data_IF_855795906405
#
_entry.id   IF_855795906405
#
_cell.length_a   1.000
_cell.length_b   1.000
_cell.length_c   1.000
_cell.angle_alpha   90.00
_cell.angle_beta   90.00
_cell.angle_gamma   90.00
#
_symmetry.space_group_name_H-M   'P 1'
#
loop_
_entity.id
_entity.type
_entity.pdbx_description
1 polymer ?
#
# COMPACT_ATOMS: atom_id res chain seq x y z
N UNK A 1 -2.77 -27.96 14.18
CA UNK A 1 -3.34 -26.59 14.25
C UNK A 1 -4.23 -26.28 13.32
N UNK A 2 -5.18 -25.32 13.69
CA UNK A 2 -6.41 -24.79 13.61
C UNK A 2 -6.03 -23.62 12.51
N UNK A 3 -6.72 -23.80 11.51
CA UNK A 3 -6.23 -22.16 10.42
C UNK A 3 -6.97 -21.24 11.44
N UNK A 4 -6.60 -20.14 11.94
CA UNK A 4 -7.07 -19.01 12.49
C UNK A 4 -8.04 -18.41 12.02
N UNK A 5 -7.91 -18.15 10.44
CA UNK A 5 -8.90 -17.56 9.24
C UNK A 5 -9.52 -18.09 8.41
N UNK A 6 -10.34 -19.03 8.77
CA UNK A 6 -11.12 -19.27 7.79
C UNK A 6 -11.51 -18.28 7.25
N UNK A 7 -12.16 -18.46 5.82
CA UNK A 7 -13.26 -17.55 5.32
C UNK A 7 -14.61 -16.80 6.07
N UNK A 8 -14.14 -15.47 6.59
CA UNK A 8 -14.99 -15.08 7.51
C UNK A 8 -16.40 -14.59 6.57
N UNK A 9 -16.81 -15.18 5.75
CA UNK A 9 -17.92 -14.35 4.70
C UNK A 9 -17.38 -13.83 3.42
N UNK A 10 -16.06 -13.93 3.23
CA UNK A 10 -14.89 -13.31 2.42
C UNK A 10 -14.90 -14.31 1.09
N UNK A 11 -15.24 -14.15 -0.54
CA UNK A 11 -14.44 -15.10 -1.28
C UNK A 11 -13.13 -16.10 -1.16
N UNK A 12 -12.22 -16.01 -0.41
CA UNK A 12 -10.94 -16.13 -0.02
C UNK A 12 -10.76 -16.63 1.27
N UNK A 13 -10.05 -17.54 1.46
CA UNK A 13 -9.42 -17.95 2.82
C UNK A 13 -7.80 -17.76 3.03
N UNK A 14 -7.74 -17.45 4.72
CA UNK A 14 -6.30 -16.93 4.88
C UNK A 14 -5.93 -18.45 6.15
N UNK A 15 -4.76 -19.28 5.20
CA UNK A 15 -4.34 -20.32 6.08
C UNK A 15 -3.50 -20.00 6.98
N UNK A 16 -2.66 -19.12 7.00
CA UNK A 16 -1.78 -19.00 7.33
C UNK A 16 -0.40 -19.64 7.73
N UNK A 17 -0.28 -20.57 6.36
CA UNK A 17 0.77 -21.74 6.10
C UNK A 17 1.11 -21.57 4.93
N UNK A 18 2.71 -21.55 4.95
CA UNK A 18 3.48 -21.61 4.13
C UNK A 18 3.35 -21.90 3.32
N UNK A 19 2.53 -23.46 2.93
CA UNK A 19 2.64 -24.06 1.89
C UNK A 19 1.46 -23.52 0.66
N UNK A 20 0.70 -22.48 1.20
CA UNK A 20 -0.26 -22.02 0.36
C UNK A 20 -0.12 -20.28 0.55
N UNK A 21 -0.11 -19.19 1.48
CA UNK A 21 0.24 -18.26 1.27
C UNK A 21 1.57 -17.45 2.84
N UNK A 22 1.64 -16.51 2.74
CA UNK A 22 2.69 -15.71 3.98
C UNK A 22 2.30 -16.07 5.22
N UNK A 23 3.06 -16.34 6.30
CA UNK A 23 3.25 -16.87 7.16
C UNK A 23 2.38 -15.68 8.09
N UNK A 24 1.34 -15.52 8.99
CA UNK A 24 0.97 -14.10 9.26
C UNK A 24 1.16 -14.47 11.28
N UNK A 25 1.29 -13.80 12.05
CA UNK A 25 1.42 -14.18 13.10
C UNK A 25 1.47 -13.30 14.16
N UNK A 26 0.02 -13.00 14.57
CA UNK A 26 -0.79 -12.39 15.44
C UNK A 26 -0.09 -11.54 16.53
N UNK A 27 -0.33 -10.25 16.85
CA UNK A 27 0.38 -9.68 17.72
C UNK A 27 1.91 -9.49 18.02
N UNK A 28 2.40 -9.76 16.69
CA UNK A 28 4.04 -10.05 16.38
C UNK A 28 4.22 -8.37 16.32
N UNK A 29 5.48 -7.61 17.18
CA UNK A 29 6.12 -6.71 16.51
C UNK A 29 6.02 -6.33 15.33
N UNK A 30 5.71 -5.14 14.80
CA UNK A 30 6.05 -4.23 13.74
C UNK A 30 6.92 -3.28 13.94
N UNK A 31 7.75 -3.50 13.11
CA UNK A 31 8.33 -1.93 12.81
C UNK A 31 8.16 -1.09 11.91
N UNK A 32 7.75 0.10 12.35
CA UNK A 32 7.29 1.47 11.73
C UNK A 32 7.90 1.63 10.32
N UNK A 33 9.72 1.25 10.27
CA UNK A 33 9.79 1.43 9.02
C UNK A 33 9.23 0.18 7.67
N UNK A 34 8.80 -0.71 8.06
CA UNK A 34 8.62 -2.11 7.81
C UNK A 34 6.79 -2.02 6.97
N UNK A 35 6.14 -1.01 7.70
CA UNK A 35 5.25 -1.09 7.63
C UNK A 35 5.01 0.38 6.81
N UNK A 36 5.69 0.82 6.37
CA UNK A 36 5.57 1.88 5.53
C UNK A 36 5.91 1.50 4.19
N UNK A 37 6.98 0.79 3.80
CA UNK A 37 7.28 0.11 2.84
C UNK A 37 6.33 -0.80 2.07
N UNK A 38 5.67 -1.90 2.92
CA UNK A 38 4.74 -2.25 3.15
C UNK A 38 3.33 -1.92 2.11
N UNK A 39 3.06 -0.74 3.42
CA UNK A 39 1.94 0.53 2.70
C UNK A 39 2.43 0.99 1.88
N UNK A 40 3.96 1.00 0.57
CA UNK A 40 3.95 1.61 -0.45
C UNK A 40 3.81 -0.11 -1.25
N UNK A 41 4.25 -0.79 -0.94
CA UNK A 41 4.06 -1.84 -2.15
C UNK A 41 2.77 -2.75 -2.05
N UNK A 42 2.11 -2.11 -1.14
CA UNK A 42 0.66 -3.51 -1.46
C UNK A 42 -0.15 -3.71 -2.17
N UNK A 43 0.11 -2.30 -3.35
CA UNK A 43 -0.84 -2.65 -4.86
C UNK A 43 0.32 -2.88 -5.38
N UNK A 44 1.58 -3.58 -5.49
CA UNK A 44 2.08 -3.96 -6.04
C UNK A 44 2.41 -5.54 -6.79
N UNK A 45 1.92 -5.70 -7.61
CA UNK A 45 2.30 -7.19 -7.59
C UNK A 45 3.14 -8.01 -8.51
N UNK A 46 3.65 -9.00 -8.02
CA UNK A 46 4.71 -9.53 -9.59
C UNK A 46 3.72 -10.07 -10.37
N UNK A 47 4.13 -9.95 -11.59
CA UNK A 47 3.42 -11.05 -13.00
C UNK A 47 4.74 -11.42 -14.53
N UNK A 48 4.36 -11.93 -14.99
CA UNK A 48 5.12 -12.30 -16.45
C UNK A 48 4.44 -11.97 -17.64
N UNK A 49 5.19 -11.71 -18.97
CA UNK A 49 4.37 -11.28 -20.03
C UNK A 49 2.96 -12.43 -20.40
N UNK A 50 1.81 -11.81 -20.61
CA UNK A 50 0.71 -12.76 -20.80
C UNK A 50 0.14 -13.18 -19.99
N UNK A 51 0.97 -13.21 -18.66
CA UNK A 51 0.33 -13.99 -17.60
C UNK A 51 -0.66 -12.94 -16.53
N UNK A 52 -2.32 -13.02 -16.41
CA UNK A 52 -2.69 -11.72 -16.04
C UNK A 52 -3.01 -11.82 -14.26
N UNK A 53 -2.33 -12.97 -13.97
CA UNK A 53 -2.61 -13.41 -12.18
C UNK A 53 -1.44 -13.30 -11.71
N UNK A 54 -1.44 -12.51 -10.56
CA UNK A 54 -0.10 -12.16 -9.85
C UNK A 54 0.11 -13.50 -9.58
N UNK A 55 1.74 -13.17 -9.29
CA UNK A 55 2.60 -14.14 -8.84
C UNK A 55 3.28 -14.20 -7.60
N UNK A 56 2.96 -15.35 -6.78
CA UNK A 56 3.73 -15.67 -5.38
C UNK A 56 4.97 -15.99 -5.62
N UNK A 57 5.66 -15.39 -4.90
CA UNK A 57 7.54 -16.21 -4.89
C UNK A 57 7.27 -16.73 -3.55
N UNK A 58 7.71 -18.12 -3.84
CA UNK A 58 7.90 -18.92 -2.28
C UNK A 58 9.50 -18.23 -2.46
N UNK A 59 9.45 -18.43 -0.90
CA UNK A 59 11.06 -18.00 0.02
C UNK A 59 11.18 -18.98 1.39
N UNK A 60 12.13 -19.47 1.66
CA UNK A 60 13.27 -19.66 2.80
C UNK A 60 13.62 -19.02 3.48
N UNK A 61 14.74 -19.12 4.70
CA UNK A 61 15.80 -18.94 5.43
C UNK A 61 16.53 -18.84 4.67
N UNK A 62 17.07 -20.15 4.01
CA UNK A 62 18.32 -20.46 3.63
C UNK A 62 19.38 -21.05 4.54
N UNK A 63 19.07 -21.10 5.22
CA UNK A 63 20.18 -21.74 6.58
C UNK A 63 19.65 -22.60 7.22
N UNK A 64 18.82 -22.80 8.16
CA UNK A 64 18.02 -23.63 8.75
C UNK A 64 17.04 -24.85 7.44
N UNK A 65 16.48 -24.44 6.64
CA UNK A 65 15.96 -24.99 5.50
C UNK A 65 16.14 -24.71 4.14
N UNK A 66 16.75 -25.51 3.14
CA UNK A 66 17.51 -25.80 2.49
C UNK A 66 15.87 -25.18 1.31
N UNK A 67 16.11 -24.56 -0.04
CA UNK A 67 15.22 -24.42 -1.24
C UNK A 67 15.70 -23.76 -1.96
N UNK A 68 15.98 -25.04 -2.70
CA UNK A 68 16.90 -24.97 -4.27
C UNK A 68 15.92 -24.31 -5.22
N UNK A 69 16.28 -23.44 -5.67
CA UNK A 69 15.41 -22.37 -6.90
C UNK A 69 14.46 -21.58 -6.46
N UNK A 70 14.49 -21.24 -4.76
CA UNK A 70 13.85 -20.51 -4.31
C UNK A 70 14.57 -19.09 -3.75
N UNK A 71 14.09 -18.02 -3.44
CA UNK A 71 14.81 -16.98 -2.67
C UNK A 71 14.82 -17.59 -1.35
N UNK A 72 15.96 -17.01 -1.02
CA UNK A 72 16.13 -17.42 0.43
C UNK A 72 16.46 -15.76 0.73
N UNK A 73 16.07 -16.11 2.18
CA UNK A 73 15.68 -14.54 3.32
C UNK A 73 17.55 -14.31 3.35
N UNK A 74 17.89 -15.09 3.69
CA UNK A 74 19.82 -14.35 4.09
C UNK A 74 20.43 -14.22 2.24
N UNK A 75 20.13 -14.86 1.31
CA UNK A 75 20.52 -14.43 0.23
C UNK A 75 20.45 -13.33 -0.92
N UNK A 76 18.54 -12.89 -0.37
CA UNK A 76 18.10 -11.68 -0.81
C UNK A 76 18.74 -10.64 -0.07
N UNK A 77 19.02 -11.02 0.99
CA UNK A 77 19.78 -9.95 2.68
C UNK A 77 20.94 -9.29 1.59
N UNK A 78 21.79 -10.66 1.05
CA UNK A 78 23.11 -9.97 1.24
C UNK A 78 22.84 -9.21 -0.59
N UNK A 79 22.35 -9.35 -1.21
CA UNK A 79 22.18 -8.48 -3.09
C UNK A 79 21.48 -7.68 -2.17
N UNK A 80 20.60 -7.38 -1.24
CA UNK A 80 19.94 -5.86 -0.86
C UNK A 80 21.07 -5.11 -0.37
N UNK A 81 22.02 -5.50 0.32
CA UNK A 81 23.56 -5.23 0.93
C UNK A 81 24.74 -4.67 -0.21
N UNK A 82 24.51 -5.40 -1.21
CA UNK A 82 25.41 -5.47 -2.70
C UNK A 82 24.15 -3.78 -3.50
N UNK A 83 23.63 -3.46 -3.23
CA UNK A 83 22.73 -2.68 -3.76
C UNK A 83 21.93 -2.75 -4.55
N UNK A 84 21.53 -4.51 -4.81
CA UNK A 84 20.56 -5.11 -5.82
C UNK A 84 18.96 -3.86 -5.23
N UNK A 85 18.17 -3.37 -6.56
CA UNK A 85 16.95 -3.51 -6.56
C UNK A 85 15.66 -4.86 -5.91
N UNK A 86 14.45 -4.49 -5.32
CA UNK A 86 13.76 -5.58 -5.37
C UNK A 86 13.78 -6.38 -6.63
N UNK A 87 13.19 -5.73 -7.73
CA UNK A 87 13.33 -6.67 -8.50
C UNK A 87 14.24 -7.31 -9.14
N UNK A 88 15.48 -6.81 -8.90
CA UNK A 88 16.94 -7.19 -9.61
C UNK A 88 17.12 -8.55 -8.60
N UNK A 89 16.87 -8.48 -7.91
CA UNK A 89 16.85 -9.74 -6.62
C UNK A 89 15.88 -11.33 -6.61
N UNK A 90 14.66 -10.01 -7.62
CA UNK A 90 13.74 -11.55 -7.79
C UNK A 90 13.87 -12.03 -8.96
N UNK A 91 14.45 -11.30 -9.84
CA UNK A 91 14.91 -11.46 -11.51
C UNK A 91 16.18 -12.83 -10.83
N UNK A 92 16.88 -12.84 -10.39
CA UNK A 92 18.38 -13.31 -10.01
C UNK A 92 17.68 -14.72 -9.79
N UNK A 93 16.51 -14.64 -8.57
CA UNK A 93 15.72 -15.82 -8.13
C UNK A 93 14.93 -16.86 -8.96
N UNK A 94 14.07 -16.09 -9.68
CA UNK A 94 12.83 -16.48 -10.80
C UNK A 94 12.86 -16.07 -12.19
N UNK A 95 14.05 -15.53 -12.53
CA UNK A 95 14.38 -15.04 -14.00
C UNK A 95 14.34 -13.73 -14.33
N UNK A 96 14.44 -13.74 -15.44
CA UNK A 96 14.10 -11.85 -16.10
C UNK A 96 13.13 -11.72 -15.94
N UNK A 97 12.14 -12.35 -16.89
CA UNK A 97 10.94 -12.00 -17.48
C UNK A 97 10.22 -11.53 -16.31
N UNK A 98 10.70 -11.33 -15.15
CA UNK A 98 9.56 -10.70 -14.15
C UNK A 98 9.98 -9.29 -14.36
N UNK A 99 8.62 -8.58 -13.54
CA UNK A 99 8.36 -7.36 -13.50
C UNK A 99 7.14 -6.81 -12.24
N UNK A 100 7.03 -5.84 -11.83
CA UNK A 100 6.86 -5.52 -10.72
C UNK A 100 5.21 -4.62 -11.77
N UNK A 101 4.59 -4.66 -11.41
CA UNK A 101 2.90 -3.74 -12.11
C UNK A 101 2.23 -4.07 -10.54
N UNK A 102 1.51 -2.55 -10.31
CA UNK A 102 0.70 -1.86 -9.54
C UNK A 102 -0.64 -1.84 -9.87
N UNK A 103 -1.24 -2.34 -9.05
CA UNK A 103 -2.81 -2.74 -9.37
C UNK A 103 -3.47 -1.26 -9.71
N UNK A 104 -4.30 -1.41 -10.61
CA UNK A 104 -5.20 0.03 -11.69
C UNK A 104 -6.44 -0.04 -10.26
N UNK A 105 -6.88 -0.90 -9.81
CA UNK A 105 -7.63 -0.87 -8.39
C UNK A 105 -7.88 -1.58 -7.47
N UNK A 106 -7.82 -1.01 -6.23
CA UNK A 106 -7.67 -1.97 -4.90
C UNK A 106 -9.54 -1.65 -4.47
N UNK A 107 -9.82 -2.90 -4.20
CA UNK A 107 -11.64 -3.51 -3.87
C UNK A 107 -11.41 -2.42 -2.05
N UNK A 108 -12.56 -2.44 -1.73
CA UNK A 108 -12.90 -1.96 -0.63
C UNK A 108 -12.19 -0.53 -0.33
N UNK A 109 -11.67 0.41 -1.19
CA UNK A 109 -11.42 1.82 -0.96
C UNK A 109 -12.13 2.53 -2.26
N UNK A 110 -12.61 3.37 -2.07
CA UNK A 110 -13.44 4.56 -2.96
C UNK A 110 -12.99 4.85 -4.52
N UNK A 111 -11.76 4.97 -4.45
CA UNK A 111 -11.03 5.74 -5.72
C UNK A 111 -9.75 5.30 -5.62
N UNK A 112 -9.07 4.45 -6.58
CA UNK A 112 -7.46 4.39 -6.77
C UNK A 112 -6.58 5.98 -7.18
N UNK A 113 -5.20 5.97 -6.68
CA UNK A 113 -4.59 7.06 -7.58
C UNK A 113 -4.58 6.98 -8.63
N UNK A 114 -4.52 8.25 -9.54
CA UNK A 114 -4.85 8.91 -10.58
C UNK A 114 -3.24 8.54 -11.87
N UNK A 115 -2.27 7.89 -10.94
CA UNK A 115 -0.91 7.72 -12.11
C UNK A 115 -0.37 8.90 -12.32
N UNK A 116 -0.93 9.74 -11.41
CA UNK A 116 0.34 11.30 -11.46
C UNK A 116 -0.06 11.66 -10.26
N UNK A 117 0.33 12.47 -9.69
CA UNK A 117 0.99 13.85 -8.36
C UNK A 117 -0.47 14.71 -8.78
N UNK A 118 -1.21 14.99 -7.71
CA UNK A 118 -1.90 16.09 -7.55
C UNK A 118 -1.12 16.84 -6.85
N UNK A 119 -0.95 18.33 -7.58
CA UNK A 119 -0.24 19.42 -6.81
C UNK A 119 -0.89 20.68 -7.39
N UNK A 120 -0.44 22.14 -7.37
CA UNK A 120 -0.90 23.06 -7.76
C UNK A 120 -0.71 22.91 -9.26
N UNK A 121 -2.21 23.87 -9.59
CA UNK A 121 -2.56 23.60 -11.01
C UNK A 121 -3.64 22.59 -11.20
N UNK A 122 -3.46 20.84 -10.78
CA UNK A 122 -4.17 20.25 -11.02
C UNK A 122 -5.89 20.72 -11.01
N UNK A 123 -6.12 19.65 -11.54
CA UNK A 123 -7.79 19.76 -11.43
C UNK A 123 -8.84 18.79 -12.70
N UNK A 124 -9.76 18.52 -11.64
CA UNK A 124 -10.45 17.16 -12.24
C UNK A 124 -11.04 16.93 -11.41
N UNK A 125 -11.76 15.28 -11.51
CA UNK A 125 -12.59 14.49 -10.66
C UNK A 125 -12.13 14.28 -9.19
N UNK A 126 -10.57 13.89 -9.65
CA UNK A 126 -9.79 13.47 -8.71
C UNK A 126 -9.20 14.13 -7.37
N UNK A 127 -9.09 15.33 -7.87
CA UNK A 127 -9.21 16.60 -6.36
C UNK A 127 -9.95 16.99 -6.34
N UNK A 128 -11.11 16.67 -6.93
CA UNK A 128 -12.84 16.62 -6.14
C UNK A 128 -12.56 15.87 -4.72
N UNK A 129 -12.32 14.19 -5.70
CA UNK A 129 -12.63 13.29 -4.50
C UNK A 129 -11.60 13.52 -3.34
N UNK A 130 -10.26 14.01 -3.56
CA UNK A 130 -9.13 14.16 -2.26
C UNK A 130 -10.36 15.28 -1.79
N UNK A 131 -10.65 16.11 -2.44
CA UNK A 131 -11.29 17.56 -1.45
C UNK A 131 -12.14 17.03 -0.11
N UNK A 132 -13.31 16.07 -0.92
CA UNK A 132 -14.39 15.50 -0.44
C UNK A 132 -13.76 14.47 0.80
N UNK A 133 -12.89 13.75 0.80
CA UNK A 133 -12.17 12.91 1.63
C UNK A 133 -11.62 13.00 2.25
N UNK A 134 -10.80 14.94 2.29
CA UNK A 134 -10.05 15.54 3.15
C UNK A 134 -11.31 15.85 4.29
N UNK A 135 -12.74 16.51 3.76
CA UNK A 135 -13.22 17.15 4.47
C UNK A 135 -13.87 16.50 5.58
N UNK A 136 -14.50 15.19 4.85
CA UNK A 136 -14.67 13.80 5.77
C UNK A 136 -14.04 13.32 6.91
N UNK A 137 -11.85 13.60 6.78
CA UNK A 137 -11.60 13.27 7.79
C UNK A 137 -11.02 14.67 8.75
N UNK A 138 -11.13 15.80 8.29
CA UNK A 138 -11.42 16.82 9.05
C UNK A 138 -12.91 16.78 10.30
N UNK A 139 -13.19 16.21 9.66
CA UNK A 139 -14.53 16.08 11.46
C UNK A 139 -14.23 15.37 12.08
N UNK A 140 -12.62 14.54 12.48
CA UNK A 140 -12.42 13.72 13.22
C UNK A 140 -11.07 14.27 13.55
N UNK A 141 -10.22 14.98 13.10
CA UNK A 141 -8.95 15.76 13.01
C UNK A 141 -8.88 16.86 12.83
N UNK A 142 -9.57 17.77 13.80
CA UNK A 142 -10.12 19.16 13.33
C UNK A 142 -8.60 20.17 13.00
N UNK A 143 -8.12 19.25 13.26
CA UNK A 143 -6.65 20.23 12.83
C UNK A 143 -6.23 20.48 11.51
N UNK A 144 -6.64 19.73 10.58
CA UNK A 144 -6.73 19.74 9.29
C UNK A 144 -7.83 20.57 8.53
N UNK A 145 -7.56 21.51 7.93
CA UNK A 145 -8.60 22.47 7.18
C UNK A 145 -9.85 21.87 6.25
N UNK A 146 -10.76 22.52 6.82
CA UNK A 146 -11.46 21.97 5.20
C UNK A 146 -11.77 22.76 4.39
N UNK A 147 -11.64 22.27 3.04
CA UNK A 147 -11.64 22.76 1.98
C UNK A 147 -12.79 23.16 0.95
N UNK A 148 -12.62 24.01 0.59
CA UNK A 148 -13.75 23.89 -0.91
C UNK A 148 -13.71 22.62 -2.10
N UNK A 149 -14.70 22.07 -2.33
CA UNK A 149 -14.63 21.00 -3.06
C UNK A 149 -15.36 21.55 -4.72
N UNK A 150 -14.22 22.74 -5.07
CA UNK A 150 -14.03 22.88 -6.40
C UNK A 150 -13.25 22.17 -7.40
N UNK A 151 -13.05 20.81 -7.31
CA UNK A 151 -11.95 20.21 -7.78
C UNK A 151 -10.83 20.79 -8.64
N UNK A 152 -10.17 21.91 -7.70
CA UNK A 152 -9.28 22.53 -8.06
C UNK A 152 -7.80 22.72 -7.46
N UNK A 153 -6.95 22.10 -7.37
CA UNK A 153 -5.89 21.73 -6.64
C UNK A 153 -5.29 23.55 -6.44
N UNK A 154 -5.57 24.20 -5.77
CA UNK A 154 -4.78 25.37 -5.17
C UNK A 154 -3.60 25.39 -3.95
N UNK A 155 -3.64 26.39 -3.55
CA UNK A 155 -2.48 26.73 -2.33
C UNK A 155 -3.64 26.27 -1.09
N UNK A 156 -4.55 26.57 -1.00
CA UNK A 156 -5.48 25.88 0.05
C UNK A 156 -5.66 24.40 0.10
N UNK A 157 -6.06 23.54 -0.43
CA UNK A 157 -5.60 22.19 -1.02
C UNK A 157 -4.27 21.61 -0.59
N UNK A 158 -3.36 22.34 -0.63
CA UNK A 158 -2.11 22.42 -0.97
C UNK A 158 -1.65 22.28 0.47
N UNK A 159 -1.89 23.30 1.62
CA UNK A 159 -1.70 23.38 2.78
C UNK A 159 -2.66 22.35 3.15
N UNK A 160 -3.67 22.21 3.63
CA UNK A 160 -4.70 20.72 3.98
C UNK A 160 -4.02 19.87 3.44
N UNK A 161 -3.31 19.40 2.61
CA UNK A 161 -2.63 18.45 2.70
C UNK A 161 -0.87 18.06 3.28
N UNK A 162 -0.43 19.66 3.34
CA UNK A 162 0.88 19.80 4.45
C UNK A 162 0.46 19.17 5.94
N UNK A 163 -0.78 20.15 5.85
CA UNK A 163 -1.24 19.49 7.62
C UNK A 163 -1.55 17.81 7.67
N UNK A 164 -2.19 17.06 6.92
CA UNK A 164 -2.61 15.81 6.38
C UNK A 164 -1.12 15.12 6.39
N UNK A 165 -0.46 15.30 5.91
CA UNK A 165 1.13 14.52 5.82
C UNK A 165 1.66 14.86 7.42
N UNK A 166 1.65 16.19 7.96
CA UNK A 166 2.27 16.36 9.06
C UNK A 166 1.50 15.44 10.56
N UNK A 167 0.20 15.38 10.04
CA UNK A 167 -0.58 14.62 11.48
C UNK A 167 -0.43 13.29 11.29
N UNK A 168 -0.47 12.17 10.35
CA UNK A 168 0.15 10.69 9.71
C UNK A 168 1.81 10.76 9.37
N UNK A 169 2.57 11.23 9.54
CA UNK A 169 3.58 11.10 9.61
C UNK A 169 4.13 10.97 8.18
N UNK A 170 3.99 11.35 7.60
CA UNK A 170 4.28 11.44 5.61
C UNK A 170 5.02 12.71 5.17
N UNK A 171 6.09 12.97 4.38
CA UNK A 171 6.78 13.84 3.84
C UNK A 171 6.02 15.09 3.96
N UNK A 172 6.16 16.10 4.62
CA UNK A 172 5.15 17.36 4.33
C UNK A 172 5.74 18.15 3.09
N UNK A 173 5.24 17.52 2.08
CA UNK A 173 5.02 18.24 0.03
C UNK A 173 4.41 19.15 0.05
N UNK A 174 3.04 18.98 0.49
CA UNK A 174 1.81 19.30 0.43
C UNK A 174 1.44 19.25 -1.26
N UNK A 175 2.21 18.15 -1.48
CA UNK A 175 1.45 17.55 -2.79
C UNK A 175 0.84 15.65 -2.74
N UNK A 176 -0.17 15.55 -3.41
CA UNK A 176 -0.38 14.53 -2.97
C UNK A 176 0.15 13.40 -4.31
N UNK A 177 1.11 12.42 -3.79
CA UNK A 177 1.39 11.27 -4.13
C UNK A 177 1.03 10.09 -3.79
N UNK A 178 1.17 9.17 -4.64
CA UNK A 178 1.02 7.54 -4.16
C UNK A 178 0.63 7.68 -3.19
N UNK A 179 1.62 7.86 -2.07
CA UNK A 179 1.46 7.49 -0.74
C UNK A 179 0.27 8.22 0.11
N UNK A 180 0.80 9.76 -0.04
CA UNK A 180 -0.74 10.59 0.46
C UNK A 180 -1.64 10.25 -0.18
N UNK A 181 -2.42 9.56 -1.24
CA UNK A 181 -3.39 9.36 -1.56
C UNK A 181 -3.96 8.47 -1.13
N UNK A 182 -2.97 7.51 -0.56
CA UNK A 182 -3.91 5.94 -0.42
C UNK A 182 -3.61 5.76 1.10
N UNK A 183 -2.77 7.06 1.94
CA UNK A 183 -2.97 7.58 3.41
C UNK A 183 -4.15 8.20 3.66
N UNK A 184 -4.69 8.68 3.03
CA UNK A 184 -5.69 9.82 2.55
C UNK A 184 -7.29 8.25 2.76
N UNK A 185 -7.06 7.62 1.51
CA UNK A 185 -7.95 7.01 1.20
C UNK A 185 -8.08 5.99 2.47
N UNK A 186 -7.03 5.26 3.15
CA UNK A 186 -7.19 4.65 4.42
C UNK A 186 -7.95 5.12 5.45
N UNK A 187 -7.46 6.44 5.95
CA UNK A 187 -7.85 7.26 7.08
C UNK A 187 -9.24 7.66 6.76
N UNK A 188 -9.92 8.04 5.35
CA UNK A 188 -11.42 7.73 5.10
C UNK A 188 -12.25 7.16 5.24
N UNK A 189 -11.52 5.99 4.70
CA UNK A 189 -12.01 4.36 5.09
C UNK A 189 -12.32 4.02 6.65
N UNK A 190 -11.33 4.09 7.43
CA UNK A 190 -11.62 4.27 8.60
C UNK A 190 -12.33 5.21 9.30
N UNK A 191 -12.32 6.62 9.24
CA UNK A 191 -13.45 7.63 9.96
C UNK A 191 -14.75 7.17 9.34
N UNK A 192 -14.98 6.82 8.09
CA UNK A 192 -16.37 6.86 7.58
C UNK A 192 -17.53 5.21 8.21
N UNK A 193 -16.65 4.32 8.21
CA UNK A 193 -16.62 3.35 9.17
C UNK A 193 -16.99 3.70 10.78
N UNK A 194 -16.19 3.99 11.49
CA UNK A 194 -16.39 4.62 12.70
C UNK A 194 -18.16 5.47 12.33
N UNK A 195 -18.01 6.29 11.29
CA UNK A 195 -19.62 7.23 11.72
C UNK A 195 -20.55 6.73 11.30
N UNK A 196 -20.20 4.97 10.49
CA UNK A 196 -21.65 4.68 10.16
C UNK A 196 -22.24 3.56 11.09
N UNK A 197 -21.17 3.20 12.14
CA UNK A 197 -21.81 2.62 13.64
C UNK A 197 -22.00 3.61 14.82
N UNK A 198 -22.29 4.91 14.70
CA UNK A 198 -22.39 6.00 15.89
C UNK A 198 -24.23 6.42 15.35
#
# INVERSE_FOLDING_TARGET
>A
MVSLYRNQGYEFTITSSTAFDHKWIPERNIFNTISVVVDELFADYLSRPNVKQPILTQYCDGRQVQCPNWMTQWGSKSLGDQGYTPIEILRYYYGDNLYINTAEAISGIPSSWPGYNLENGSSGDKVRQLQEQINVIANAYPAIPKLTVDGIYGPDTAAAIRKFQSVFGLPVTGITDYNTWFKVSEIYVGVSRIAELT
#
